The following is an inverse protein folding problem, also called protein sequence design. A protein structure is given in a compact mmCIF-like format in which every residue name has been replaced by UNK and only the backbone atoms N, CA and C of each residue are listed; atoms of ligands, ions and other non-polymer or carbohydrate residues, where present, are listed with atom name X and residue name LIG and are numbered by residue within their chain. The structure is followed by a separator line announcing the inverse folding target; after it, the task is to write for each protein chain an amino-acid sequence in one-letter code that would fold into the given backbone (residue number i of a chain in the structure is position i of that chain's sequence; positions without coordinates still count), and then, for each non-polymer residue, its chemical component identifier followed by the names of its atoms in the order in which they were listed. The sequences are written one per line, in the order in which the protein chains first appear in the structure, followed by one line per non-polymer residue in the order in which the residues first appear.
data_IF_400794658169
#
_entry.id   IF_400794658169
#
_cell.length_a   1.000
_cell.length_b   1.000
_cell.length_c   1.000
_cell.angle_alpha   90.00
_cell.angle_beta   90.00
_cell.angle_gamma   90.00
#
_symmetry.space_group_name_H-M   'P 1'
#
loop_
_entity.id
_entity.type
_entity.pdbx_description
1 polymer ?
#
# COMPACT_ATOMS: atom_id res chain seq x y z
N UNK A 1 -26.35 36.17 -6.61
CA UNK A 1 -26.79 35.53 -7.82
C UNK A 1 -25.94 34.05 -7.86
N UNK A 2 -26.70 33.26 -7.44
CA UNK A 2 -26.03 31.90 -7.49
C UNK A 2 -26.80 31.17 -8.63
N UNK A 3 -25.69 30.79 -9.61
CA UNK A 3 -25.83 29.95 -10.51
C UNK A 3 -25.94 28.54 -10.74
N UNK A 4 -27.58 28.00 -9.91
CA UNK A 4 -27.55 26.49 -9.94
C UNK A 4 -26.84 25.88 -10.81
N UNK A 5 -25.67 25.12 -10.82
CA UNK A 5 -25.16 24.38 -11.38
C UNK A 5 -25.86 23.26 -12.12
N UNK A 6 -26.33 22.87 -13.05
CA UNK A 6 -27.37 21.29 -13.45
C UNK A 6 -26.97 20.25 -12.81
N UNK A 7 -28.01 19.99 -12.50
CA UNK A 7 -27.41 18.22 -12.09
C UNK A 7 -26.85 17.43 -12.87
N UNK A 8 -26.84 17.35 -14.56
CA UNK A 8 -26.25 16.89 -15.35
C UNK A 8 -24.88 17.53 -15.60
N UNK A 9 -24.48 18.99 -15.16
CA UNK A 9 -23.25 19.48 -14.85
C UNK A 9 -22.54 18.66 -14.09
N UNK A 10 -23.27 18.77 -12.90
CA UNK A 10 -22.44 17.83 -11.63
C UNK A 10 -22.18 16.10 -11.97
N UNK A 11 -22.89 15.64 -12.59
CA UNK A 11 -22.89 14.17 -13.16
C UNK A 11 -21.40 13.99 -14.11
N UNK A 12 -21.26 14.87 -14.46
CA UNK A 12 -20.18 14.67 -16.06
C UNK A 12 -18.85 14.67 -15.44
N UNK A 13 -18.59 15.11 -14.18
CA UNK A 13 -17.47 15.14 -13.27
C UNK A 13 -16.94 13.68 -13.17
N UNK A 14 -17.48 12.93 -12.31
CA UNK A 14 -17.56 11.52 -11.62
C UNK A 14 -17.71 10.70 -12.89
N UNK A 15 -17.89 10.88 -14.02
CA UNK A 15 -18.00 9.74 -14.91
C UNK A 15 -16.86 10.07 -16.02
N UNK A 16 -16.24 11.52 -15.92
CA UNK A 16 -15.11 11.75 -16.64
C UNK A 16 -13.67 11.05 -15.76
N UNK A 17 -14.11 11.41 -14.71
CA UNK A 17 -13.03 10.69 -13.66
C UNK A 17 -13.02 8.96 -13.91
N UNK A 18 -13.79 8.73 -14.16
CA UNK A 18 -13.91 6.83 -13.96
C UNK A 18 -13.50 7.14 -15.12
N UNK A 19 -13.97 7.57 -16.18
CA UNK A 19 -13.26 7.28 -17.93
C UNK A 19 -11.80 7.56 -17.64
N UNK A 20 -11.28 8.62 -17.24
CA UNK A 20 -10.04 8.63 -17.42
C UNK A 20 -9.22 7.67 -16.37
N UNK A 21 -9.65 7.10 -15.53
CA UNK A 21 -8.79 5.79 -14.38
C UNK A 21 -9.03 4.59 -15.41
N UNK A 22 -10.40 4.22 -15.62
CA UNK A 22 -10.24 3.02 -16.66
C UNK A 22 -8.95 3.15 -18.11
N UNK A 23 -8.98 4.48 -18.72
CA UNK A 23 -8.10 4.66 -19.54
C UNK A 23 -6.26 4.33 -18.81
N UNK A 24 -6.58 4.59 -17.58
CA UNK A 24 -5.02 4.75 -16.92
C UNK A 24 -4.84 2.91 -16.82
N UNK A 25 -5.58 2.21 -16.15
CA UNK A 25 -5.96 0.88 -15.90
C UNK A 25 -6.19 -0.02 -17.03
N UNK A 26 -6.17 0.38 -18.03
CA UNK A 26 -6.49 -0.62 -19.27
C UNK A 26 -4.84 -0.16 -19.74
N UNK A 27 -4.01 0.99 -19.86
CA UNK A 27 -2.77 1.20 -20.66
C UNK A 27 -1.90 0.33 -19.41
N UNK A 28 -2.08 0.48 -18.19
CA UNK A 28 -1.02 -0.06 -17.12
C UNK A 28 -0.94 -1.48 -17.23
N UNK A 29 -2.28 -1.52 -17.09
CA UNK A 29 -2.27 -3.30 -16.87
C UNK A 29 -1.84 -3.79 -18.79
N UNK A 30 -1.91 -3.21 -19.93
CA UNK A 30 -1.41 -3.71 -20.78
C UNK A 30 0.30 -3.41 -21.10
N UNK A 31 0.55 -2.64 -20.51
CA UNK A 31 1.83 -2.24 -21.04
C UNK A 31 2.36 -2.95 -19.70
N UNK A 32 2.13 -3.83 -18.62
CA UNK A 32 2.53 -4.79 -17.62
C UNK A 32 2.15 -6.17 -18.41
N UNK A 33 1.58 -6.63 -19.07
CA UNK A 33 1.20 -7.68 -20.16
C UNK A 33 2.56 -7.79 -20.94
N UNK A 34 2.58 -6.83 -21.87
CA UNK A 34 3.81 -6.47 -22.69
C UNK A 34 4.77 -6.69 -22.19
N UNK A 35 5.31 -6.19 -20.88
CA UNK A 35 6.69 -6.59 -20.37
C UNK A 35 6.70 -7.89 -19.81
N UNK A 36 5.89 -8.50 -19.43
CA UNK A 36 5.78 -10.08 -19.19
C UNK A 36 6.39 -11.11 -20.43
N UNK A 37 5.81 -10.47 -21.56
CA UNK A 37 5.72 -11.06 -22.79
C UNK A 37 7.52 -11.51 -23.27
N UNK A 38 8.77 -10.52 -22.46
CA UNK A 38 10.09 -10.40 -22.23
C UNK A 38 10.66 -11.65 -21.79
N UNK A 39 11.22 -12.21 -22.20
CA UNK A 39 11.46 -14.08 -21.34
C UNK A 39 13.11 -13.95 -20.99
N UNK A 40 12.42 -13.35 -19.58
CA UNK A 40 13.29 -13.17 -18.62
C UNK A 40 12.81 -14.74 -17.07
N UNK A 41 14.12 -15.50 -17.17
CA UNK A 41 13.25 -16.43 -16.50
C UNK A 41 14.54 -16.03 -14.93
N UNK A 42 13.87 -14.58 -14.08
CA UNK A 42 14.52 -14.41 -13.03
C UNK A 42 14.74 -16.40 -12.35
N UNK A 43 15.79 -16.15 -11.17
CA UNK A 43 15.68 -16.98 -10.14
C UNK A 43 14.37 -16.90 -9.44
N UNK A 44 13.34 -18.24 -8.88
CA UNK A 44 12.29 -18.21 -8.51
C UNK A 44 12.24 -17.25 -7.08
N UNK A 45 13.55 -17.05 -6.49
CA UNK A 45 13.49 -15.59 -5.39
C UNK A 45 13.23 -15.16 -5.58
N UNK A 46 13.58 -14.31 -7.09
CA UNK A 46 13.20 -13.34 -7.75
C UNK A 46 11.89 -12.56 -8.20
N UNK A 47 10.92 -13.75 -8.25
CA UNK A 47 9.67 -14.28 -8.81
C UNK A 47 8.81 -12.56 -7.79
N UNK A 48 8.83 -12.30 -6.81
CA UNK A 48 8.06 -11.40 -6.72
C UNK A 48 8.43 -9.78 -6.74
N UNK A 49 9.72 -9.67 -7.29
CA UNK A 49 10.81 -8.65 -7.98
C UNK A 49 10.30 -8.68 -9.02
N UNK A 50 10.53 -9.59 -9.69
CA UNK A 50 10.40 -9.52 -11.20
C UNK A 50 8.70 -9.62 -11.28
N UNK A 51 7.46 -9.71 -11.37
CA UNK A 51 6.57 -9.21 -11.44
C UNK A 51 5.85 -7.97 -10.91
N UNK A 52 6.40 -7.62 -9.93
CA UNK A 52 6.19 -6.47 -9.87
C UNK A 52 7.19 -5.12 -10.27
N UNK A 53 8.30 -5.66 -10.85
CA UNK A 53 9.10 -4.79 -12.14
C UNK A 53 7.77 -5.07 -13.22
N UNK A 54 7.23 -5.22 -14.08
CA UNK A 54 6.53 -5.20 -15.04
C UNK A 54 5.27 -4.54 -14.82
N UNK A 55 4.81 -4.27 -13.57
CA UNK A 55 3.59 -3.83 -12.87
C UNK A 55 4.12 -2.51 -12.88
N UNK A 56 5.15 -2.37 -12.21
CA UNK A 56 6.49 -0.63 -12.04
C UNK A 56 6.40 0.51 -12.95
N UNK A 57 6.74 -0.69 -14.18
CA UNK A 57 6.71 -0.23 -15.52
C UNK A 57 5.57 -0.21 -16.33
N UNK A 58 4.85 -0.93 -16.54
CA UNK A 58 3.17 -0.48 -17.11
C UNK A 58 2.23 0.67 -15.96
N UNK A 59 2.40 0.70 -14.53
CA UNK A 59 1.54 1.93 -14.20
C UNK A 59 2.62 2.84 -14.59
N UNK A 60 3.78 3.00 -14.25
CA UNK A 60 4.44 4.35 -14.28
C UNK A 60 4.27 5.00 -15.65
N UNK A 61 4.64 4.05 -16.67
CA UNK A 61 4.09 4.70 -17.57
C UNK A 61 2.54 5.08 -17.87
N UNK A 62 1.65 4.35 -17.51
CA UNK A 62 0.19 4.66 -17.41
C UNK A 62 0.71 5.86 -16.46
N UNK A 63 1.15 6.04 -15.53
CA UNK A 63 0.74 8.00 -14.66
C UNK A 63 1.86 8.66 -15.70
N UNK A 64 2.88 8.26 -16.47
CA UNK A 64 3.07 9.29 -17.50
C UNK A 64 2.23 9.52 -18.76
N UNK A 65 1.89 8.82 -18.64
CA UNK A 65 0.83 9.01 -20.67
C UNK A 65 0.20 9.49 -20.13
N UNK A 66 -1.03 8.70 -19.01
CA UNK A 66 -2.18 9.42 -18.73
C UNK A 66 -2.38 11.13 -17.98
N UNK A 67 -1.66 10.33 -17.26
CA UNK A 67 -1.40 11.44 -15.73
C UNK A 67 -0.48 12.83 -16.41
N UNK A 68 0.62 12.67 -16.55
CA UNK A 68 1.72 13.79 -17.52
C UNK A 68 1.53 14.18 -18.47
N UNK A 69 1.04 13.44 -19.43
CA UNK A 69 0.99 13.53 -21.02
C UNK A 69 -0.38 14.44 -20.97
N UNK A 70 -1.57 13.21 -20.93
CA UNK A 70 -2.72 13.24 -21.96
C UNK A 70 -3.83 14.65 -20.72
N UNK A 71 -3.76 13.90 -19.48
CA UNK A 71 -4.68 14.53 -18.36
C UNK A 71 -3.72 15.75 -17.39
N UNK A 72 -2.51 16.51 -18.48
CA UNK A 72 -1.22 17.39 -17.68
C UNK A 72 -1.45 17.38 -16.24
N UNK A 73 -1.17 16.83 -15.82
CA UNK A 73 -0.77 16.39 -14.10
C UNK A 73 0.18 16.68 -13.77
N UNK A 74 0.56 17.96 -12.91
CA UNK A 74 1.86 18.21 -12.16
C UNK A 74 2.62 17.09 -11.62
N UNK A 75 4.02 16.73 -11.63
CA UNK A 75 4.45 15.64 -10.23
C UNK A 75 4.08 15.78 -8.73
N UNK A 76 3.80 17.23 -8.43
CA UNK A 76 3.31 17.66 -7.51
C UNK A 76 2.05 16.81 -7.08
N UNK A 77 0.90 16.86 -7.75
CA UNK A 77 -0.57 16.81 -8.00
C UNK A 77 -0.19 14.98 -8.15
N UNK A 78 0.41 14.80 -8.49
CA UNK A 78 0.92 13.06 -8.80
C UNK A 78 1.28 12.48 -7.47
N UNK A 79 2.00 13.49 -6.50
CA UNK A 79 2.80 13.04 -5.29
C UNK A 79 4.20 13.26 -5.51
N UNK A 80 4.54 12.71 -6.37
CA UNK A 80 6.12 12.92 -6.66
C UNK A 80 7.05 14.09 -6.29
N UNK A 81 6.36 14.98 -5.98
CA UNK A 81 7.46 16.63 -4.94
C UNK A 81 6.65 16.47 -3.70
N UNK A 82 6.84 15.95 -2.55
CA UNK A 82 6.58 15.96 -1.44
C UNK A 82 7.40 16.91 -1.02
N UNK A 83 6.93 18.02 -0.06
CA UNK A 83 7.31 19.17 0.86
C UNK A 83 8.56 18.78 1.93
N UNK A 84 8.63 17.36 2.54
CA UNK A 84 9.11 16.45 3.06
C UNK A 84 10.72 16.49 2.13
N UNK A 85 10.27 16.41 0.64
CA UNK A 85 11.64 15.97 -0.03
C UNK A 85 11.36 14.24 0.17
N UNK A 86 11.60 13.64 -1.23
CA UNK A 86 11.76 12.36 -1.35
C UNK A 86 11.86 11.46 -0.61
N UNK A 87 13.58 11.53 -0.45
CA UNK A 87 13.97 10.67 0.51
C UNK A 87 13.95 11.00 1.70
N UNK A 88 13.64 11.80 2.44
CA UNK A 88 12.99 11.83 3.79
C UNK A 88 11.55 11.54 3.74
N UNK A 89 10.93 11.62 3.18
CA UNK A 89 9.29 10.96 2.82
C UNK A 89 9.60 9.70 2.61
N UNK A 90 10.14 9.26 1.97
CA UNK A 90 10.73 7.55 1.93
C UNK A 90 10.83 7.47 2.90
N UNK A 91 11.75 7.62 3.85
CA UNK A 91 12.34 7.09 5.01
C UNK A 91 11.46 7.22 6.12
N UNK A 92 10.60 8.18 6.36
CA UNK A 92 9.62 8.64 7.35
C UNK A 92 8.65 7.33 7.05
N UNK A 93 7.81 7.25 5.77
CA UNK A 93 7.37 6.24 5.37
C UNK A 93 7.59 4.61 5.93
N UNK A 94 8.67 4.12 5.62
CA UNK A 94 9.27 3.24 6.05
C UNK A 94 9.02 2.90 7.50
N UNK A 95 9.58 3.73 8.49
CA UNK A 95 9.98 3.62 10.08
C UNK A 95 8.66 3.69 9.95
N UNK A 96 7.70 4.60 10.00
CA UNK A 96 5.83 4.39 10.18
C UNK A 96 5.21 2.88 10.29
N UNK A 97 5.78 2.63 8.84
CA UNK A 97 4.57 1.46 9.00
C UNK A 97 5.60 0.30 9.47
N UNK A 98 6.88 0.35 9.60
CA UNK A 98 7.31 -0.75 10.49
C UNK A 98 7.42 -0.75 11.50
N UNK A 99 7.10 0.44 12.43
CA UNK A 99 6.60 0.56 14.04
C UNK A 99 4.99 0.04 14.10
N UNK A 100 4.23 0.95 12.71
CA UNK A 100 2.85 0.10 12.80
C UNK A 100 2.76 -1.30 12.94
N UNK A 101 3.48 -1.84 12.19
CA UNK A 101 3.54 -3.62 12.02
C UNK A 101 3.85 -4.26 12.88
N UNK A 102 5.17 -3.62 13.52
CA UNK A 102 5.85 -4.01 14.75
C UNK A 102 4.78 -4.09 15.99
N UNK A 103 4.11 -2.85 16.23
CA UNK A 103 3.33 -3.02 17.34
C UNK A 103 1.87 -4.04 16.82
N UNK A 104 1.58 -3.85 15.71
CA UNK A 104 0.59 -5.09 15.01
C UNK A 104 0.75 -6.47 16.20
N UNK A 105 2.09 -7.03 15.51
CA UNK A 105 2.53 -7.99 16.14
C UNK A 105 2.43 -8.12 17.59
N UNK A 106 3.13 -7.09 18.28
CA UNK A 106 3.33 -6.93 19.59
C UNK A 106 2.20 -7.45 20.60
N UNK A 107 1.22 -6.33 19.67
CA UNK A 107 -0.32 -6.58 20.04
C UNK A 107 -1.25 -8.02 20.27
N UNK A 108 -0.65 -8.82 19.15
CA UNK A 108 -1.40 -10.09 18.77
C UNK A 108 -0.62 -10.72 19.67
N UNK A 109 0.75 -10.74 20.01
CA UNK A 109 1.48 -11.75 21.02
C UNK A 109 1.28 -11.11 22.70
N UNK A 110 0.75 -9.94 22.96
CA UNK A 110 -0.40 -9.93 24.23
C UNK A 110 -1.26 -9.95 24.21
N UNK A 111 -2.21 -9.62 23.47
CA UNK A 111 -3.34 -10.10 23.54
C UNK A 111 -3.91 -11.58 23.05
N UNK A 112 -3.36 -12.30 22.34
CA UNK A 112 -4.03 -13.41 21.44
C UNK A 112 -3.59 -14.95 21.76
N UNK A 113 -2.80 -15.48 22.38
CA UNK A 113 -1.47 -16.15 22.38
C UNK A 113 -0.71 -16.52 21.26
N UNK A 114 -0.74 -15.80 20.13
CA UNK A 114 -0.01 -15.39 19.12
C UNK A 114 2.08 -15.59 20.07
N UNK A 115 2.53 -16.40 19.05
CA UNK A 115 4.07 -16.28 19.39
C UNK A 115 5.06 -16.04 18.24
N UNK A 116 5.85 -15.13 18.75
CA UNK A 116 7.02 -15.29 17.94
C UNK A 116 8.15 -15.88 18.53
N UNK A 117 8.39 -16.99 17.61
CA UNK A 117 9.14 -18.34 18.07
C UNK A 117 10.86 -17.95 16.64
N UNK A 118 12.31 -18.04 17.64
CA UNK A 118 13.03 -18.16 16.66
C UNK A 118 13.30 -19.23 15.84
N UNK A 119 13.21 -18.88 14.43
CA UNK A 119 13.29 -20.26 13.29
C UNK A 119 14.64 -21.00 13.66
N UNK A 120 14.65 -21.76 13.83
CA UNK A 120 16.57 -22.23 13.84
C UNK A 120 17.00 -23.05 12.70
N UNK A 121 18.13 -22.60 12.51
CA UNK A 121 18.91 -23.70 11.04
C UNK A 121 19.12 -22.85 9.55
N UNK A 122 19.37 -21.88 9.66
CA UNK A 122 19.77 -21.46 7.90
C UNK A 122 20.37 -22.85 6.85
N UNK A 123 20.92 -23.83 7.41
CA UNK A 123 21.93 -25.01 7.10
C UNK A 123 20.83 -25.95 6.36
N UNK A 124 19.75 -25.92 7.12
CA UNK A 124 18.86 -27.73 6.10
C UNK A 124 18.15 -26.86 5.05
N UNK A 125 18.16 -25.51 4.39
CA UNK A 125 17.66 -25.49 3.40
C UNK A 125 18.36 -24.88 2.07
N UNK A 126 19.70 -24.75 2.58
CA UNK A 126 20.73 -23.98 1.52
C UNK A 126 20.34 -22.82 1.17
N UNK A 127 19.85 -21.99 1.80
CA UNK A 127 19.85 -20.12 2.04
C UNK A 127 19.99 -19.81 2.79
N UNK A 128 21.26 -18.95 2.34
CA UNK A 128 21.63 -17.83 3.33
C UNK A 128 20.47 -16.65 3.67
N UNK A 129 20.10 -15.77 5.08
CA UNK A 129 19.35 -14.53 5.55
C UNK A 129 19.32 -13.86 4.31
N UNK A 130 20.96 -13.18 3.58
CA UNK A 130 20.87 -12.66 2.36
C UNK A 130 20.33 -13.09 1.31
N UNK A 131 20.62 -13.88 0.80
CA UNK A 131 20.15 -14.80 -0.31
C UNK A 131 18.16 -14.65 -0.27
N UNK A 132 17.95 -15.03 0.71
CA UNK A 132 16.65 -14.81 0.94
C UNK A 132 15.51 -13.26 0.85
N UNK A 133 16.09 -13.05 1.74
CA UNK A 133 15.58 -11.54 2.14
C UNK A 133 15.75 -10.32 1.22
N UNK A 134 17.08 -10.51 0.88
CA UNK A 134 17.29 -8.95 -0.72
C UNK A 134 16.45 -9.24 -1.89
N UNK A 135 16.10 -10.59 -2.25
CA UNK A 135 15.26 -10.58 -3.69
C UNK A 135 13.69 -10.30 -2.68
N UNK A 136 13.22 -10.41 -1.71
CA UNK A 136 11.75 -10.70 -0.89
C UNK A 136 11.70 -9.12 -0.57
N UNK A 137 12.77 -8.32 -0.42
CA UNK A 137 12.28 -6.81 0.23
C UNK A 137 12.72 -6.55 -1.01
N UNK A 138 13.28 -6.31 -2.38
CA UNK A 138 12.92 -6.15 -3.19
C UNK A 138 11.54 -6.42 -4.02
N UNK A 139 11.70 -6.99 -3.69
CA UNK A 139 10.02 -7.78 -4.35
C UNK A 139 8.84 -6.77 -3.68
N UNK A 140 9.13 -6.93 -2.00
CA UNK A 140 8.05 -5.59 -1.57
C UNK A 140 8.11 -4.14 -1.63
N UNK A 141 9.32 -3.96 -2.15
CA UNK A 141 9.79 -2.68 -2.26
C UNK A 141 8.91 -1.92 -3.59
N UNK A 142 8.87 -2.78 -4.79
CA UNK A 142 8.14 -2.75 -5.99
C UNK A 142 6.93 -3.22 -5.90
N UNK A 143 6.25 -4.39 -4.76
CA UNK A 143 4.83 -4.40 -5.25
C UNK A 143 4.37 -3.27 -4.10
N UNK A 144 4.48 -2.95 -3.23
CA UNK A 144 3.74 -1.45 -3.03
C UNK A 144 4.21 -0.41 -3.91
N UNK A 145 5.64 -0.31 -4.37
CA UNK A 145 5.06 0.83 -5.42
C UNK A 145 3.79 0.64 -6.50
N UNK A 146 4.15 -0.44 -7.30
CA UNK A 146 2.79 -1.11 -7.70
C UNK A 146 1.48 -0.75 -7.53
N UNK A 147 0.95 -1.18 -5.86
CA UNK A 147 -0.12 -0.84 -5.37
C UNK A 147 -0.41 0.70 -5.46
N UNK A 148 0.81 1.25 -4.86
CA UNK A 148 0.44 2.73 -4.77
C UNK A 148 0.19 3.56 -6.07
N UNK A 149 0.90 3.22 -7.37
CA UNK A 149 1.09 3.64 -8.62
C UNK A 149 -0.94 2.97 -9.04
N UNK A 150 -1.24 2.09 -8.61
CA UNK A 150 -2.47 1.34 -9.20
C UNK A 150 -3.78 2.22 -8.40
N UNK A 151 -3.34 2.62 -7.01
CA UNK A 151 -4.81 3.11 -6.22
C UNK A 151 -4.84 4.49 -5.64
N UNK A 152 -3.12 4.94 -5.85
CA UNK A 152 -2.96 6.52 -5.20
C UNK A 152 -2.59 6.64 -6.54
N UNK A 153 -1.51 8.11 -6.02
CA UNK A 153 -1.23 9.09 -7.47
C UNK A 153 -2.08 9.10 -8.33
N UNK A 154 -2.12 8.91 -9.47
CA UNK A 154 -3.04 9.02 -10.53
C UNK A 154 -4.83 9.03 -10.23
N UNK A 155 -5.30 7.38 -10.01
CA UNK A 155 -6.43 7.40 -9.92
C UNK A 155 -7.15 8.04 -8.43
N UNK A 156 -6.74 8.42 -7.57
CA UNK A 156 -7.01 8.47 -6.27
C UNK A 156 -7.10 9.84 -6.93
N UNK A 157 -5.99 10.85 -6.97
CA UNK A 157 -6.15 11.94 -7.21
C UNK A 157 -6.89 12.86 -8.30
N UNK A 158 -7.32 12.06 -9.34
CA UNK A 158 -7.97 12.27 -10.37
C UNK A 158 -9.51 12.04 -10.10
N UNK A 159 -10.06 11.02 -9.02
CA UNK A 159 -11.30 10.72 -8.26
C UNK A 159 -11.48 11.98 -7.32
N UNK A 160 -10.78 12.20 -6.65
CA UNK A 160 -10.88 13.38 -5.30
C UNK A 160 -10.55 14.45 -5.83
N UNK A 161 -10.40 15.61 -7.35
CA UNK A 161 -11.26 16.69 -7.49
C UNK A 161 -12.30 16.60 -8.56
N UNK A 162 -12.56 14.91 -8.49
CA UNK A 162 -14.32 15.11 -9.10
C UNK A 162 -15.39 14.72 -8.04
N UNK A 163 -15.06 14.47 -6.72
CA UNK A 163 -15.88 13.78 -5.68
C UNK A 163 -15.60 14.24 -4.22
N UNK A 164 -14.32 14.96 -3.84
CA UNK A 164 -13.95 15.52 -2.90
C UNK A 164 -12.53 14.57 -2.08
N UNK A 165 -11.86 14.88 -1.72
CA UNK A 165 -10.61 13.81 -0.79
C UNK A 165 -11.54 12.77 -0.03
N UNK A 166 -12.09 13.53 0.99
CA UNK A 166 -13.00 11.96 1.65
C UNK A 166 -13.41 11.10 0.98
N UNK A 167 -14.58 10.99 0.14
CA UNK A 167 -15.00 10.51 -0.73
C UNK A 167 -14.16 9.35 -1.38
N UNK A 168 -13.01 10.12 -1.98
CA UNK A 168 -12.06 9.65 -2.86
C UNK A 168 -11.47 8.59 -2.18
N UNK A 169 -10.98 9.21 -1.13
CA UNK A 169 -10.24 7.80 0.14
C UNK A 169 -11.21 6.60 0.13
N UNK A 170 -12.95 6.53 0.77
CA UNK A 170 -13.33 6.16 1.18
C UNK A 170 -13.37 5.05 -0.42
N UNK A 171 -13.92 5.48 -1.50
CA UNK A 171 -13.27 4.96 -2.69
C UNK A 171 -12.75 4.00 -3.38
N UNK A 172 -11.52 4.18 -3.23
CA UNK A 172 -10.49 3.73 -3.12
C UNK A 172 -9.70 3.00 -1.97
N UNK A 173 -10.18 3.02 -1.27
CA UNK A 173 -10.15 1.93 -0.21
C UNK A 173 -11.11 0.89 -0.08
N UNK A 174 -12.18 0.83 -0.56
CA UNK A 174 -13.08 0.02 -1.10
C UNK A 174 -12.50 -0.84 -2.09
N UNK A 175 -12.09 -0.03 -3.43
CA UNK A 175 -11.26 -0.61 -4.77
C UNK A 175 -9.97 -1.70 -4.16
N UNK A 176 -9.57 -1.04 -2.98
CA UNK A 176 -7.88 -1.83 -2.74
C UNK A 176 -8.89 -2.71 -1.54
N UNK A 177 -9.71 -3.11 -1.03
CA UNK A 177 -10.29 -3.99 -0.67
C UNK A 177 -10.92 -5.22 -1.00
N UNK A 178 -11.78 -4.60 -2.27
CA UNK A 178 -11.98 -6.16 -3.10
C UNK A 178 -11.13 -6.71 -4.15
N UNK A 179 -9.94 -5.90 -4.39
CA UNK A 179 -8.51 -6.29 -5.07
C UNK A 179 -8.59 -7.29 -3.93
N UNK A 180 -8.43 -7.43 -2.64
CA UNK A 180 -7.94 -8.55 -1.46
C UNK A 180 -9.02 -9.55 -1.40
N UNK A 181 -9.97 -9.51 -2.22
CA UNK A 181 -11.11 -10.67 -1.98
C UNK A 181 -10.57 -12.18 -2.32
N UNK A 182 -9.63 -12.08 -3.30
CA UNK A 182 -9.14 -12.98 -3.75
C UNK A 182 -8.17 -13.84 -3.48
N UNK A 183 -7.46 -13.24 -2.36
CA UNK A 183 -6.36 -13.36 -1.27
C UNK A 183 -6.23 -14.72 -0.60
N UNK A 184 -5.69 -15.43 -0.05
CA UNK A 184 -5.59 -16.28 0.00
C UNK A 184 -5.95 -16.18 2.08
N UNK A 185 -7.10 -17.39 2.52
CA UNK A 185 -7.75 -16.96 3.54
C UNK A 185 -8.58 -15.78 3.99
N UNK A 186 -9.01 -14.49 2.65
CA UNK A 186 -9.01 -13.45 3.11
C UNK A 186 -10.85 -14.06 3.96
N UNK A 187 -11.04 -13.38 4.82
CA UNK A 187 -12.56 -13.23 5.50
C UNK A 187 -12.94 -11.33 5.24
N UNK A 188 -14.52 -11.76 5.68
CA UNK A 188 -15.10 -10.23 5.74
C UNK A 188 -14.25 -9.14 6.47
N UNK A 189 -13.66 -9.91 7.63
CA UNK A 189 -13.09 -8.94 8.73
C UNK A 189 -11.41 -8.59 8.10
N UNK A 190 -10.88 -9.84 7.36
CA UNK A 190 -9.58 -8.94 6.95
C UNK A 190 -10.03 -7.93 5.59
N UNK A 191 -10.78 -8.43 5.05
CA UNK A 191 -11.15 -7.52 3.74
C UNK A 191 -11.26 -6.14 4.33
N UNK A 192 -12.22 -5.49 5.63
CA UNK A 192 -12.79 -4.57 6.06
C UNK A 192 -10.85 -3.70 6.48
N UNK A 193 -9.85 -4.81 7.64
CA UNK A 193 -8.85 -4.21 7.06
C UNK A 193 -8.17 -3.59 6.26
N UNK A 194 -8.46 -4.41 5.28
CA UNK A 194 -7.24 -4.26 4.16
C UNK A 194 -7.88 -2.95 3.37
N UNK A 195 -8.97 -2.36 3.58
CA UNK A 195 -9.82 -1.55 3.30
C UNK A 195 -9.35 -0.24 4.58
N UNK A 196 -9.33 -0.29 5.23
CA UNK A 196 -8.80 0.52 6.32
C UNK A 196 -7.40 1.26 5.98
N UNK A 197 -6.13 -0.23 5.55
CA UNK A 197 -4.96 -0.03 4.93
C UNK A 197 -5.03 0.89 4.14
N UNK A 198 -5.96 0.42 3.48
CA UNK A 198 -6.01 1.44 1.98
C UNK A 198 -6.57 2.64 2.23
N UNK A 199 -7.28 3.52 3.13
CA UNK A 199 -7.71 4.68 4.09
C UNK A 199 -6.11 5.66 4.40
N UNK A 200 -5.60 4.32 5.13
CA UNK A 200 -4.40 5.17 5.77
C UNK A 200 -3.58 5.35 4.74
N UNK A 201 -3.09 4.66 3.74
CA UNK A 201 -2.10 4.97 2.63
C UNK A 201 -2.76 6.01 2.03
N UNK A 202 -3.77 6.35 1.62
CA UNK A 202 -4.34 7.90 0.88
C UNK A 202 -4.39 8.63 1.49
N UNK A 203 -4.20 8.82 3.02
CA UNK A 203 -4.26 9.84 3.90
C UNK A 203 -2.40 10.16 3.96
N UNK A 204 -1.89 8.69 3.82
CA UNK A 204 -0.54 9.23 4.11
C UNK A 204 -0.04 10.03 2.33
N UNK A 205 -0.94 9.34 1.20
CA UNK A 205 -0.49 10.39 0.01
C UNK A 205 -1.22 11.54 -0.06
N UNK A 206 -2.15 12.09 1.32
CA UNK A 206 -2.50 13.94 0.95
C UNK A 206 -1.71 14.18 1.96
N UNK A 207 -0.65 14.01 2.59
CA UNK A 207 -0.04 14.39 3.80
C UNK A 207 1.21 15.31 3.15
N UNK A 208 1.79 16.13 3.67
CA UNK A 208 3.34 16.58 3.14
C UNK A 208 4.01 15.74 2.68
N UNK A 209 3.83 14.36 2.98
CA UNK A 209 5.13 13.72 2.60
C UNK A 209 4.47 12.49 1.30
N UNK A 210 3.80 13.09 1.02
CA UNK A 210 2.90 12.41 -0.36
C UNK A 210 2.93 11.08 -0.63
N UNK A 211 3.26 10.83 -1.68
CA UNK A 211 3.41 9.64 -2.77
C UNK A 211 4.83 8.70 -1.85
N UNK A 212 5.84 9.67 -1.66
CA UNK A 212 7.16 9.03 -1.24
C UNK A 212 6.77 8.23 0.89
N UNK A 213 5.85 9.05 0.95
CA UNK A 213 5.29 8.55 2.74
C UNK A 213 4.88 7.03 2.16
N UNK A 214 3.69 7.63 1.48
CA UNK A 214 2.54 6.42 1.35
C UNK A 214 3.36 4.86 0.83
N UNK A 215 4.37 4.85 -0.45
CA UNK A 215 5.05 3.70 -0.93
C UNK A 215 5.91 3.51 0.72
N UNK A 216 6.40 4.54 1.12
CA UNK A 216 7.33 3.69 2.43
C UNK A 216 6.49 3.32 3.58
N UNK A 217 5.80 3.58 3.72
CA UNK A 217 4.25 3.41 5.10
C UNK A 217 4.18 1.95 4.21
N UNK A 218 3.94 1.38 3.29
CA UNK A 218 3.10 0.39 2.80
C UNK A 218 4.53 -0.64 2.65
N UNK A 219 5.76 -0.38 2.18
CA UNK A 219 6.49 -0.97 2.26
C UNK A 219 7.25 -1.77 3.42
N UNK A 220 7.38 -0.45 4.18
CA UNK A 220 7.95 -1.23 5.91
C UNK A 220 7.01 -1.92 6.77
N UNK A 221 5.37 -1.40 6.36
CA UNK A 221 4.37 -2.42 6.72
C UNK A 221 4.83 -3.85 6.54
N UNK A 222 5.23 -3.97 5.17
CA UNK A 222 5.15 -5.12 4.20
C UNK A 222 6.41 -6.03 4.81
N UNK A 223 7.35 -5.20 4.77
CA UNK A 223 8.82 -5.18 5.00
C UNK A 223 9.09 -6.13 6.60
N UNK A 224 8.31 -5.33 6.94
CA UNK A 224 8.44 -5.86 9.08
C UNK A 224 7.69 -7.08 9.46
N UNK A 225 6.73 -7.34 8.61
CA UNK A 225 5.83 -8.91 8.80
C UNK A 225 6.47 -9.97 7.88
N UNK A 226 6.96 -9.49 6.84
CA UNK A 226 7.58 -11.12 6.29
C UNK A 226 8.81 -10.81 6.43
N UNK A 227 10.03 -9.89 6.63
CA UNK A 227 11.14 -10.06 6.29
C UNK A 227 11.57 -9.88 8.32
N UNK A 228 10.88 -9.44 8.73
CA UNK A 228 11.49 -9.10 10.59
C UNK A 228 10.35 -10.39 11.26
N UNK A 229 9.00 -10.78 10.46
CA UNK A 229 8.74 -11.95 11.81
C UNK A 229 7.93 -12.83 10.85
N UNK A 230 8.56 -13.01 9.53
CA UNK A 230 7.86 -14.25 8.75
C UNK A 230 6.25 -14.65 8.75
N UNK A 231 5.39 -13.54 8.87
CA UNK A 231 4.30 -12.89 9.08
C UNK A 231 3.51 -13.81 7.86
N UNK A 232 2.53 -14.43 7.23
CA UNK A 232 2.28 -13.88 6.49
C UNK A 232 1.42 -11.91 5.82
N UNK A 233 1.51 -12.00 4.60
CA UNK A 233 1.52 -10.76 4.16
C UNK A 233 0.34 -10.98 3.37
N UNK A 234 -1.14 -10.20 4.05
CA UNK A 234 -2.00 -10.26 3.17
C UNK A 234 -2.48 -12.26 2.66
N UNK A 235 -2.73 -12.77 3.79
CA UNK A 235 -1.98 -14.44 3.30
C UNK A 235 -1.88 -15.29 2.66
N UNK A 236 -0.56 -14.39 2.23
CA UNK A 236 0.81 -14.69 1.65
C UNK A 236 1.90 -14.98 2.23
N UNK A 237 2.13 -16.32 2.33
CA UNK A 237 3.10 -16.83 3.58
C UNK A 237 4.68 -16.69 3.04
N UNK A 238 5.78 -15.93 3.43
CA UNK A 238 6.92 -16.02 2.76
C UNK A 238 8.32 -16.55 3.82
N UNK A 239 7.83 -17.98 3.97
CA UNK A 239 9.13 -18.19 4.59
C UNK A 239 10.69 -17.99 4.80
N UNK A 240 10.67 -16.85 6.02
CA UNK A 240 12.44 -16.44 6.08
C UNK A 240 12.38 -17.23 7.59
N UNK A 241 14.09 -17.44 7.39
CA UNK A 241 14.62 -18.27 8.33
C UNK A 241 15.26 -17.57 9.94
N UNK A 242 14.26 -16.46 9.97
CA UNK A 242 14.38 -16.13 11.50
C UNK A 242 13.51 -15.87 11.95
N UNK A 243 12.92 -14.74 12.79
CA UNK A 243 11.54 -14.99 13.64
C UNK A 243 10.64 -15.42 12.86
N UNK A 244 9.78 -16.36 13.43
CA UNK A 244 8.39 -17.09 12.85
C UNK A 244 7.40 -16.16 13.79
N UNK A 245 6.30 -16.09 13.09
CA UNK A 245 5.05 -15.00 13.83
C UNK A 245 3.90 -16.54 13.59
N UNK A 246 3.86 -17.26 14.82
CA UNK A 246 2.97 -18.17 14.87
C UNK A 246 1.38 -17.70 15.35
N UNK A 247 0.16 -17.79 14.91
CA UNK A 247 -1.30 -17.18 15.12
C UNK A 247 -1.29 -18.20 16.47
N UNK A 248 -2.28 -17.56 17.10
CA UNK A 248 -2.51 -18.11 18.70
C UNK A 248 -4.57 -18.67 17.71
N UNK A 249 -5.08 -18.71 18.78
CA UNK A 249 -6.56 -19.76 18.39
C UNK A 249 -7.11 -18.50 18.27
N UNK A 250 -7.28 -17.15 18.63
CA UNK A 250 -8.02 -16.08 18.83
C UNK A 250 -7.94 -15.29 16.89
N UNK A 251 -7.91 -15.84 16.39
CA UNK A 251 -8.01 -15.30 14.89
C UNK A 251 -8.78 -13.92 14.53
N UNK A 252 -9.46 -13.66 15.26
CA UNK A 252 -9.88 -12.47 14.90
C UNK A 252 -9.32 -11.54 16.01
N UNK A 253 -7.92 -11.27 16.60
CA UNK A 253 -7.06 -10.85 17.53
C UNK A 253 -5.64 -10.61 16.59
N UNK A 254 -5.40 -12.35 16.18
CA UNK A 254 -4.01 -12.34 15.70
C UNK A 254 -4.38 -12.01 14.17
N UNK A 255 -5.24 -12.18 13.68
CA UNK A 255 -5.55 -12.52 11.95
C UNK A 255 -4.97 -14.08 11.49
N UNK A 256 -5.03 -14.97 12.47
CA UNK A 256 -4.79 -16.53 11.40
C UNK A 256 -3.61 -16.60 10.76
N UNK A 257 -4.25 -17.16 9.62
CA UNK A 257 -3.51 -17.78 8.21
C UNK A 257 -3.26 -16.26 7.30
N UNK A 258 -4.04 -15.33 7.59
CA UNK A 258 -3.83 -14.21 7.10
C UNK A 258 -2.92 -13.49 7.56
N UNK A 259 -2.59 -13.25 8.63
CA UNK A 259 -1.49 -12.90 9.43
C UNK A 259 -2.08 -11.45 10.45
N UNK A 260 -1.24 -11.20 10.81
CA UNK A 260 -2.11 -9.69 11.29
C UNK A 260 -2.85 -8.69 11.51
N UNK A 261 -2.98 -8.77 9.79
CA UNK A 261 -3.76 -7.95 8.81
C UNK A 261 -4.91 -8.59 9.03
N UNK A 262 -5.61 -10.13 9.56
CA UNK A 262 -6.66 -10.25 9.61
C UNK A 262 -7.59 -10.01 11.25
N UNK A 263 -6.58 -9.39 11.42
CA UNK A 263 -7.38 -9.36 13.20
C UNK A 263 -7.33 -7.70 13.42
N UNK A 264 -7.75 -7.58 14.79
CA UNK A 264 -8.22 -6.32 15.49
C UNK A 264 -7.18 -5.41 15.80
N UNK A 265 -6.05 -6.26 16.05
CA UNK A 265 -4.97 -5.39 15.96
C UNK A 265 -4.55 -4.66 14.91
N UNK A 266 -4.14 -5.26 13.77
CA UNK A 266 -4.45 -3.98 12.37
C UNK A 266 -5.87 -3.54 12.34
N UNK A 267 -6.86 -3.45 12.92
CA UNK A 267 -7.80 -2.34 12.96
C UNK A 267 -7.40 -1.10 13.77
N UNK A 268 -6.56 -1.23 15.09
CA UNK A 268 -6.14 -0.62 15.68
C UNK A 268 -5.51 0.22 15.44
N UNK A 269 -4.01 -0.45 14.98
CA UNK A 269 -3.04 0.67 14.31
C UNK A 269 -3.25 1.22 13.55
N UNK A 270 -3.98 0.35 12.42
CA UNK A 270 -4.37 1.22 11.02
C UNK A 270 -5.29 2.92 11.27
N UNK A 271 -6.20 2.97 12.38
CA UNK A 271 -6.89 3.48 12.70
C UNK A 271 -6.11 4.90 13.30
N UNK A 272 -5.17 4.93 14.26
CA UNK A 272 -4.23 5.26 15.33
C UNK A 272 -3.46 5.75 14.31
N UNK A 273 -2.60 4.98 13.18
CA UNK A 273 -2.02 5.40 12.55
C UNK A 273 -2.60 6.47 11.05
N UNK A 274 -3.93 6.15 11.28
CA UNK A 274 -4.55 6.98 9.99
C UNK A 274 -4.74 8.37 10.64
N UNK A 275 -5.40 8.43 12.51
CA UNK A 275 -5.58 9.52 12.78
C UNK A 275 -4.09 10.51 13.29
N UNK A 276 -3.16 10.02 12.99
CA UNK A 276 -1.74 10.49 13.37
C UNK A 276 -1.10 11.09 12.15
N UNK A 277 -1.54 10.52 11.47
CA UNK A 277 -1.19 10.98 9.90
C UNK A 277 -1.83 12.54 9.47
N UNK A 278 -3.25 12.59 9.67
CA UNK A 278 -4.29 13.62 9.99
C UNK A 278 -3.88 14.41 10.78
N UNK A 279 -3.64 14.09 12.47
CA UNK A 279 -2.91 15.19 12.71
C UNK A 279 -1.90 15.89 12.65
N UNK A 280 -0.92 15.03 12.08
CA UNK A 280 0.75 15.29 11.47
C UNK A 280 0.29 16.47 10.42
N UNK A 281 -0.64 16.10 9.42
CA UNK A 281 -0.84 17.14 8.64
C UNK A 281 -1.54 18.47 8.75
N UNK A 282 -2.59 18.55 9.63
CA UNK A 282 -3.31 19.75 10.33
C UNK A 282 -1.88 20.33 10.43
N UNK A 283 -1.36 19.60 11.39
CA UNK A 283 -0.13 21.02 12.25
C UNK A 283 0.49 21.96 11.27
N UNK A 284 1.16 20.48 10.20
CA UNK A 284 1.93 21.25 9.10
C UNK A 284 1.44 22.46 8.51
N UNK A 285 -0.05 22.28 8.12
CA UNK A 285 -0.41 23.39 7.43
C UNK A 285 -0.87 24.40 8.01
N UNK A 286 -0.83 24.40 9.61
CA UNK A 286 -1.24 25.53 10.26
C UNK A 286 -0.08 26.24 10.32
N UNK A 287 1.33 25.31 10.71
CA UNK A 287 2.19 26.22 10.51
C UNK A 287 3.06 26.91 9.05
N UNK A 288 2.37 26.37 8.32
CA UNK A 288 2.73 26.94 6.63
C UNK A 288 1.74 28.56 6.99
N UNK A 289 0.64 28.21 7.66
CA UNK A 289 -0.29 29.72 7.13
C UNK A 289 -0.34 30.75 8.32
N UNK A 290 1.03 30.40 8.90
CA UNK A 290 1.85 30.88 10.03
C UNK A 290 3.19 32.12 9.92
N UNK A 291 3.45 31.53 8.56
CA UNK A 291 4.96 32.02 8.04
C UNK A 291 4.53 32.99 6.83
#
# INVERSE_FOLDING_TARGET
MTARVSFARRARGPAVAVAWIVAFTVLGAAASYGVTKVPLHPDPRWWLAWSSVATVLGFGLATWIVGRVLDHRSWEALGWRPRTGVPRGLLLGIGAGAVMAATAVVLAVAGGRAAVTARGAWAAIGWTWTTAAVPLGVGFLLAALTEELMFRGYPLRRLADAVGTGPATAIVGLGFALAHLGNPNATAFSTVNVGLAGVWLAAAFFSPGAMPLAWGAHFGWNATLALGFAAPVSGYAFPLPALEYRPGPHQWIDGGAFGPEGGIVATLVTLAGTAGLVAWSRRARGAEAAS
#
